data_IF_949126571493
#
_entry.id   IF_949126571493
#
_cell.length_a   1.000
_cell.length_b   1.000
_cell.length_c   1.000
_cell.angle_alpha   90.00
_cell.angle_beta   90.00
_cell.angle_gamma   90.00
#
_symmetry.space_group_name_H-M   'P 1'
#
loop_
_entity.id
_entity.type
_entity.pdbx_description
1 polymer ?
#
# COMPACT_ATOMS: atom_id res chain seq x y z
N UNK A 1 3.85 41.76 -2.61
CA UNK A 1 3.32 40.52 -1.77
C UNK A 1 2.79 41.62 -0.52
N UNK A 2 1.56 41.23 -0.70
CA UNK A 2 0.73 42.55 0.74
C UNK A 2 1.00 41.64 1.80
N UNK A 3 1.07 42.80 2.82
CA UNK A 3 0.92 42.03 5.07
C UNK A 3 -0.11 40.68 4.88
N UNK A 4 -1.14 40.87 4.08
CA UNK A 4 -2.39 40.07 4.22
C UNK A 4 -2.08 38.62 3.93
N UNK A 5 -0.89 38.03 3.04
CA UNK A 5 -0.70 36.83 2.38
C UNK A 5 0.34 35.99 3.52
N UNK A 6 0.50 36.71 4.78
CA UNK A 6 1.21 35.58 5.94
C UNK A 6 -0.15 34.37 6.69
N UNK A 7 0.16 33.50 6.40
CA UNK A 7 -0.57 32.15 7.07
C UNK A 7 -0.52 32.93 8.38
N UNK A 8 -1.43 32.76 9.03
CA UNK A 8 -2.31 33.24 10.52
C UNK A 8 -1.55 32.14 11.25
N UNK A 9 -0.79 32.21 12.47
CA UNK A 9 -0.39 31.21 13.32
C UNK A 9 -1.44 30.13 13.80
N UNK A 10 -2.57 30.14 13.14
CA UNK A 10 -3.69 28.70 13.43
C UNK A 10 -4.18 28.44 12.26
N UNK A 11 -3.94 28.20 11.26
CA UNK A 11 -4.16 27.76 10.24
C UNK A 11 -3.49 26.12 10.13
N UNK A 12 -4.36 25.46 9.72
CA UNK A 12 -4.50 23.57 10.10
C UNK A 12 -3.63 23.39 8.90
N UNK A 13 -3.03 21.72 8.94
CA UNK A 13 -2.09 21.75 7.86
C UNK A 13 -2.99 21.50 6.57
N UNK A 14 -4.21 21.13 6.80
CA UNK A 14 -5.51 20.95 5.92
C UNK A 14 -5.39 21.76 5.36
N UNK A 15 -5.83 23.08 5.59
CA UNK A 15 -6.10 24.33 5.40
C UNK A 15 -5.23 24.73 4.10
N UNK A 16 -3.79 24.90 4.70
CA UNK A 16 -2.46 25.34 4.05
C UNK A 16 -2.49 24.41 2.97
N UNK A 17 -2.84 23.28 2.36
CA UNK A 17 -2.39 22.25 1.39
C UNK A 17 -3.33 22.97 0.39
N UNK A 18 -4.67 22.85 1.22
CA UNK A 18 -6.04 23.38 0.41
C UNK A 18 -5.66 24.50 -0.20
N UNK A 19 -5.55 25.75 0.28
CA UNK A 19 -5.29 26.77 -0.09
C UNK A 19 -4.31 27.00 -1.32
N UNK A 20 -3.26 25.99 -1.35
CA UNK A 20 -2.28 25.65 -2.33
C UNK A 20 -2.37 24.60 -3.16
N UNK A 21 -3.75 24.52 -3.55
CA UNK A 21 -4.95 23.20 -4.57
C UNK A 21 -4.30 21.95 -4.54
N UNK A 22 -3.99 21.63 -3.44
CA UNK A 22 -3.31 20.21 -3.23
C UNK A 22 -4.45 19.35 -2.16
N UNK A 23 -4.26 18.21 -2.37
CA UNK A 23 -5.67 16.97 -1.92
C UNK A 23 -6.95 17.47 -2.56
N UNK A 24 -6.73 17.35 -3.49
CA UNK A 24 -7.76 17.00 -4.37
C UNK A 24 -7.77 15.60 -4.79
N UNK A 25 -9.17 15.14 -4.75
CA UNK A 25 -9.33 13.81 -5.37
C UNK A 25 -9.39 13.28 -6.59
N UNK A 26 -8.34 12.37 -7.05
CA UNK A 26 -8.21 11.98 -8.32
C UNK A 26 -9.68 11.10 -8.43
N UNK A 27 -10.42 10.16 -7.95
CA UNK A 27 -11.60 9.42 -8.09
C UNK A 27 -11.11 7.81 -8.40
N UNK A 28 -11.95 7.42 -8.19
CA UNK A 28 -11.68 5.79 -8.80
C UNK A 28 -12.25 5.81 -10.48
N UNK A 29 -11.51 5.60 -11.25
CA UNK A 29 -11.37 4.80 -12.92
C UNK A 29 -12.63 3.53 -12.94
N UNK A 30 -12.40 2.83 -13.54
CA UNK A 30 -13.11 1.93 -14.46
C UNK A 30 -12.60 0.61 -13.81
N UNK A 31 -11.39 0.48 -14.38
CA UNK A 31 -10.14 -0.52 -14.06
C UNK A 31 -9.48 -1.05 -12.92
N UNK A 32 -10.28 -1.44 -11.94
CA UNK A 32 -9.58 -1.25 -10.02
C UNK A 32 -8.61 -2.64 -11.09
N UNK A 33 -7.59 -2.65 -9.93
CA UNK A 33 -6.90 -3.39 -9.62
C UNK A 33 -6.04 -3.77 -7.87
N UNK A 34 -6.12 -4.47 -7.39
CA UNK A 34 -5.90 -4.40 -5.68
C UNK A 34 -4.41 -5.14 -5.58
N UNK A 35 -3.72 -4.40 -5.21
CA UNK A 35 -2.44 -4.67 -4.38
C UNK A 35 -2.05 -4.61 -2.86
N UNK A 36 -1.64 -6.14 -2.14
CA UNK A 36 -1.38 -6.19 -0.76
C UNK A 36 -0.27 -6.35 -0.84
N UNK A 37 0.21 -5.20 -0.07
CA UNK A 37 2.21 -5.33 0.52
C UNK A 37 2.64 -5.59 1.52
N UNK A 38 3.35 -6.62 1.55
CA UNK A 38 3.91 -7.31 1.97
C UNK A 38 2.94 -7.99 3.56
N UNK A 39 1.86 -8.18 3.60
CA UNK A 39 0.99 -9.20 4.56
C UNK A 39 1.73 -10.65 4.95
N UNK A 40 2.95 -10.56 5.43
CA UNK A 40 3.54 -11.64 5.91
C UNK A 40 3.76 -11.86 7.08
N UNK A 41 3.92 -13.64 7.37
CA UNK A 41 4.16 -13.66 9.13
C UNK A 41 4.87 -12.80 9.96
N UNK A 42 6.01 -12.64 9.21
CA UNK A 42 6.80 -11.60 9.88
C UNK A 42 6.89 -10.37 10.07
N UNK A 43 5.67 -9.44 9.44
CA UNK A 43 5.24 -8.35 9.55
C UNK A 43 3.71 -8.13 10.20
N UNK A 44 2.99 -9.21 10.40
CA UNK A 44 1.51 -9.54 11.46
C UNK A 44 2.55 -10.03 12.60
N UNK A 45 3.13 -10.65 12.84
CA UNK A 45 4.26 -10.50 14.05
C UNK A 45 4.73 -9.64 14.86
N UNK A 46 4.26 -9.10 15.98
CA UNK A 46 4.86 -7.80 17.16
C UNK A 46 6.07 -8.74 17.66
N UNK A 47 6.21 -9.34 17.83
CA UNK A 47 7.93 -9.74 18.15
C UNK A 47 8.87 -9.50 17.21
N UNK A 48 8.61 -9.37 15.71
CA UNK A 48 9.24 -9.59 14.75
C UNK A 48 9.36 -8.15 14.08
N UNK A 49 8.21 -7.91 13.17
CA UNK A 49 8.11 -6.16 12.12
C UNK A 49 6.92 -5.98 12.48
N UNK A 50 6.19 -6.28 13.30
CA UNK A 50 4.44 -6.22 13.46
C UNK A 50 4.54 -4.86 14.40
N UNK A 51 3.41 -5.01 14.96
CA UNK A 51 2.94 -4.28 15.73
C UNK A 51 1.51 -3.34 15.33
N UNK A 52 1.61 -2.29 16.29
CA UNK A 52 0.70 -0.89 15.84
C UNK A 52 -0.80 -1.29 15.89
N UNK A 53 -1.19 -0.79 14.54
CA UNK A 53 -2.71 -1.38 14.09
C UNK A 53 -2.85 -2.20 12.84
N UNK A 54 -1.46 -3.20 12.48
CA UNK A 54 -1.37 -4.32 11.66
C UNK A 54 -2.85 -5.10 11.50
N UNK A 55 -2.99 -5.56 12.87
CA UNK A 55 -3.23 -6.64 12.96
C UNK A 55 -4.94 -6.19 12.42
N UNK A 56 -5.43 -5.56 13.27
CA UNK A 56 -6.92 -4.85 12.74
C UNK A 56 -6.80 -4.66 11.23
N UNK A 57 -5.84 -4.03 11.09
CA UNK A 57 -5.98 -3.58 9.21
C UNK A 57 -6.00 -4.84 8.32
N UNK A 58 -5.10 -6.02 8.73
CA UNK A 58 -5.59 -7.72 7.90
C UNK A 58 -6.88 -7.90 8.18
N UNK A 59 -7.91 -7.48 9.42
CA UNK A 59 -9.20 -8.25 9.56
C UNK A 59 -9.84 -7.64 7.93
N UNK A 60 -9.53 -6.27 8.21
CA UNK A 60 -10.02 -5.38 7.00
C UNK A 60 -9.81 -5.67 5.26
N UNK A 61 -8.27 -5.76 5.48
CA UNK A 61 -7.58 -6.91 4.12
C UNK A 61 -8.48 -8.03 3.98
N UNK A 62 -8.92 -8.79 4.50
CA UNK A 62 -9.40 -9.72 4.06
C UNK A 62 -10.79 -10.09 3.80
N UNK A 63 -11.84 -8.98 4.34
CA UNK A 63 -12.70 -8.50 3.55
C UNK A 63 -12.53 -7.59 2.53
N UNK A 64 -12.17 -6.90 1.94
CA UNK A 64 -11.62 -6.24 0.77
C UNK A 64 -11.00 -7.06 -0.22
N UNK A 65 -10.18 -7.96 0.20
CA UNK A 65 -10.01 -9.22 -0.85
C UNK A 65 -10.72 -10.27 -1.27
N UNK A 66 -11.56 -9.88 -0.35
CA UNK A 66 -13.20 -11.38 -1.03
C UNK A 66 -13.91 -10.01 -2.05
N UNK A 67 -14.31 -8.95 -1.70
CA UNK A 67 -14.71 -8.20 -2.53
C UNK A 67 -13.92 -7.84 -3.73
N UNK A 68 -12.57 -7.80 -4.24
CA UNK A 68 -11.99 -7.60 -4.97
C UNK A 68 -12.20 -8.78 -6.14
N UNK A 69 -12.05 -10.00 -5.18
CA UNK A 69 -12.32 -11.59 -5.75
C UNK A 69 -13.65 -11.37 -6.74
N UNK A 70 -14.55 -11.30 -5.38
CA UNK A 70 -16.16 -11.71 -6.06
C UNK A 70 -16.11 -10.47 -7.70
N UNK A 71 -15.45 -8.86 -7.73
CA UNK A 71 -15.77 -8.36 -8.79
C UNK A 71 -14.35 -8.36 -9.93
N UNK A 72 -13.92 -9.43 -9.69
CA UNK A 72 -12.70 -10.27 -10.73
C UNK A 72 -11.35 -9.30 -10.74
N UNK A 73 -11.11 -8.63 -9.89
CA UNK A 73 -10.82 -8.11 -10.25
C UNK A 73 -8.76 -8.40 -9.88
N UNK A 74 -7.98 -7.97 -11.07
CA UNK A 74 -6.49 -8.32 -11.02
C UNK A 74 -5.63 -8.28 -9.37
N UNK A 75 -5.61 -9.21 -8.96
CA UNK A 75 -4.75 -9.12 -7.60
C UNK A 75 -3.54 -9.25 -7.48
N UNK A 76 -2.41 -8.62 -7.06
CA UNK A 76 -1.18 -9.23 -6.58
C UNK A 76 -1.41 -9.00 -5.40
N UNK A 77 0.11 -9.89 -4.82
CA UNK A 77 0.44 -9.74 -3.17
C UNK A 77 2.23 -9.67 -3.41
N UNK A 78 2.83 -8.91 -2.71
CA UNK A 78 4.02 -8.99 -2.36
C UNK A 78 4.79 -9.61 -0.79
N UNK A 79 5.58 -9.64 -1.14
CA UNK A 79 6.81 -10.55 -0.25
C UNK A 79 8.14 -9.80 -0.24
N UNK A 80 8.73 -9.76 0.60
CA UNK A 80 10.13 -9.35 0.74
C UNK A 80 10.85 -10.41 0.82
N UNK A 81 11.76 -10.64 0.29
CA UNK A 81 12.51 -11.88 -0.15
C UNK A 81 13.94 -11.72 -0.70
N UNK A 82 14.94 -12.07 0.64
CA UNK A 82 16.66 -12.31 0.23
C UNK A 82 17.08 -13.27 -0.34
N UNK A 83 17.91 -13.59 -0.53
CA UNK A 83 18.76 -14.54 -0.90
C UNK A 83 19.31 -15.37 0.80
N UNK A 84 19.27 -16.66 0.67
CA UNK A 84 19.65 -16.92 1.84
C UNK A 84 20.88 -16.91 2.40
N UNK A 85 21.88 -16.89 1.59
CA UNK A 85 23.11 -16.39 2.08
C UNK A 85 23.38 -14.93 2.00
N UNK A 86 22.72 -13.73 1.50
CA UNK A 86 22.25 -12.61 1.69
C UNK A 86 23.13 -11.86 0.34
N UNK A 87 23.56 -12.81 -0.62
CA UNK A 87 24.00 -11.92 -1.80
C UNK A 87 23.75 -11.08 -2.56
N UNK A 88 22.49 -11.04 -2.41
CA UNK A 88 21.35 -9.96 -2.54
C UNK A 88 21.03 -9.00 -2.05
N UNK A 89 21.62 -8.97 -0.77
CA UNK A 89 21.59 -7.83 0.05
C UNK A 89 22.16 -6.32 -0.43
N UNK A 90 21.46 -5.12 -0.11
CA UNK A 90 21.41 -3.54 -0.55
C UNK A 90 21.47 -3.07 0.60
N UNK A 91 21.63 -1.25 0.27
CA UNK A 91 21.57 -0.52 1.30
C UNK A 91 20.24 -0.54 2.41
N UNK A 92 19.23 -1.33 1.25
CA UNK A 92 18.32 -0.99 2.50
C UNK A 92 18.05 -2.08 3.77
N UNK A 93 18.88 -3.14 3.83
CA UNK A 93 19.22 -4.00 4.89
C UNK A 93 20.31 -3.31 5.72
N UNK A 94 21.05 -2.45 5.33
CA UNK A 94 22.06 -1.82 6.16
C UNK A 94 21.12 -1.15 6.92
N UNK A 95 20.25 -0.32 6.78
CA UNK A 95 19.44 0.26 7.67
C UNK A 95 18.53 -0.48 8.22
N UNK A 96 17.94 -1.81 8.28
CA UNK A 96 17.06 -2.66 8.44
C UNK A 96 17.52 -4.08 8.33
N UNK A 97 18.78 -4.30 9.28
CA UNK A 97 19.33 -5.73 9.17
C UNK A 97 18.56 -6.44 8.94
N UNK A 98 17.58 -6.77 10.04
CA UNK A 98 16.64 -7.85 10.79
C UNK A 98 16.02 -8.64 9.43
N UNK A 99 15.76 -7.55 8.18
CA UNK A 99 15.36 -7.74 6.69
C UNK A 99 15.89 -9.10 6.17
N UNK A 100 17.17 -9.77 6.15
CA UNK A 100 17.82 -10.65 5.93
C UNK A 100 17.10 -11.74 6.70
N UNK A 101 16.37 -11.90 7.51
CA UNK A 101 15.36 -12.86 8.14
C UNK A 101 14.44 -13.76 7.02
N UNK A 102 13.90 -12.56 5.91
CA UNK A 102 13.17 -12.99 4.99
C UNK A 102 13.33 -13.55 4.11
N UNK A 103 13.61 -14.64 3.94
CA UNK A 103 14.32 -15.73 2.82
C UNK A 103 13.46 -16.18 2.09
N UNK A 104 13.55 -16.78 0.75
CA UNK A 104 12.35 -17.87 0.45
C UNK A 104 11.67 -18.86 1.15
N UNK A 105 12.63 -19.98 1.88
CA UNK A 105 12.27 -20.57 2.79
C UNK A 105 11.49 -20.42 4.16
N UNK A 106 12.35 -19.24 4.28
CA UNK A 106 12.16 -18.25 5.78
C UNK A 106 10.01 -18.03 6.20
N UNK A 107 9.72 -19.24 7.54
CA UNK A 107 8.20 -18.85 7.21
C UNK A 107 8.13 -17.77 7.23
N UNK A 108 8.97 -16.56 7.95
CA UNK A 108 8.51 -14.94 8.45
C UNK A 108 8.30 -14.27 6.92
N UNK A 109 8.53 -15.20 5.99
CA UNK A 109 8.42 -13.87 4.53
C UNK A 109 7.38 -14.67 3.93
N UNK A 110 6.69 -15.91 4.64
CA UNK A 110 5.28 -16.50 3.84
C UNK A 110 3.99 -15.35 3.96
N UNK A 111 3.46 -15.45 3.13
CA UNK A 111 2.21 -14.55 2.65
C UNK A 111 0.82 -14.80 4.21
N UNK A 112 0.35 -14.45 4.95
CA UNK A 112 -0.64 -14.91 6.12
C UNK A 112 -1.51 -15.80 5.91
N UNK A 113 -2.27 -16.80 6.68
CA UNK A 113 -3.06 -17.77 6.31
C UNK A 113 -4.28 -17.26 5.96
N UNK A 114 -4.60 -15.91 6.31
CA UNK A 114 -5.67 -15.20 6.13
C UNK A 114 -6.07 -14.55 4.44
N UNK A 115 -4.84 -14.49 4.31
CA UNK A 115 -5.02 -13.55 2.88
C UNK A 115 -4.08 -14.47 1.70
N UNK A 116 -4.14 -16.02 1.84
CA UNK A 116 -3.75 -16.82 0.86
C UNK A 116 -4.11 -16.65 -0.71
N UNK A 117 -2.77 -16.19 -1.25
CA UNK A 117 -3.18 -15.77 -3.27
C UNK A 117 -3.74 -17.52 -3.59
N UNK A 118 -4.62 -17.64 -4.55
CA UNK A 118 -5.63 -18.25 -5.15
C UNK A 118 -4.95 -17.95 -6.75
N UNK A 119 -4.76 -19.59 -7.62
CA UNK A 119 -4.92 -19.13 -9.02
C UNK A 119 -5.30 -18.00 -9.52
N UNK A 120 -3.93 -17.50 -10.08
CA UNK A 120 -4.70 -16.59 -11.14
C UNK A 120 -3.98 -15.36 -10.65
N UNK A 121 -3.87 -14.72 -9.03
CA UNK A 121 -3.40 -13.84 -8.45
C UNK A 121 -2.02 -13.89 -8.72
N UNK A 122 -1.54 -12.74 -8.56
CA UNK A 122 0.05 -12.36 -8.60
C UNK A 122 1.09 -12.49 -7.08
N UNK A 123 1.66 -13.22 -6.95
CA UNK A 123 2.72 -12.99 -6.24
C UNK A 123 3.87 -12.81 -6.74
N UNK A 124 4.49 -11.45 -6.17
CA UNK A 124 5.65 -10.34 -6.37
C UNK A 124 6.94 -10.67 -5.41
N UNK A 125 8.03 -11.33 -5.27
CA UNK A 125 8.98 -11.23 -4.81
C UNK A 125 9.86 -10.10 -5.07
N UNK A 126 9.97 -9.22 -3.70
CA UNK A 126 10.77 -8.00 -4.10
C UNK A 126 11.80 -7.94 -2.82
N UNK A 127 13.20 -6.89 -3.06
CA UNK A 127 13.96 -6.50 -2.20
C UNK A 127 14.14 -4.97 -1.67
N UNK A 128 13.42 -4.30 -2.48
CA UNK A 128 13.44 -2.88 -2.25
C UNK A 128 11.56 -2.83 -1.49
N UNK A 129 11.84 -1.01 -0.99
CA UNK A 129 10.44 -1.32 -0.35
C UNK A 129 8.81 -0.96 -1.50
N UNK A 130 8.77 -0.55 -2.32
CA UNK A 130 8.39 -0.40 -3.23
C UNK A 130 7.73 -1.68 -4.24
N UNK A 131 6.51 -1.85 -4.53
CA UNK A 131 5.99 -3.27 -5.07
C UNK A 131 6.69 -3.10 -6.76
N UNK A 132 6.78 -1.59 -7.30
CA UNK A 132 6.81 -1.13 -8.22
C UNK A 132 8.10 -1.24 -8.89
N UNK A 133 9.17 -1.41 -7.48
CA UNK A 133 10.85 -1.34 -7.69
C UNK A 133 11.43 -2.67 -8.61
N UNK A 134 12.01 -2.68 -9.28
CA UNK A 134 12.84 -4.26 -10.10
C UNK A 134 11.68 -5.48 -10.40
N UNK A 135 10.65 -4.82 -10.31
CA UNK A 135 9.55 -5.91 -10.30
C UNK A 135 8.31 -6.04 -11.41
N UNK A 136 7.75 -6.99 -11.80
CA UNK A 136 6.67 -7.04 -13.01
C UNK A 136 5.74 -6.34 -12.61
N UNK A 137 5.35 -5.60 -12.16
CA UNK A 137 3.93 -5.02 -11.70
C UNK A 137 3.46 -4.38 -12.43
N UNK A 138 4.54 -3.31 -12.82
CA UNK A 138 3.91 -2.36 -13.98
C UNK A 138 3.33 -2.89 -15.17
N UNK A 139 4.15 -3.73 -15.67
CA UNK A 139 4.07 -4.51 -16.77
C UNK A 139 2.64 -5.29 -17.07
N UNK A 140 2.50 -5.99 -15.89
CA UNK A 140 1.62 -7.39 -15.54
C UNK A 140 -0.34 -6.14 -15.44
N UNK A 141 -0.13 -5.21 -14.65
CA UNK A 141 -1.31 -4.07 -14.57
C UNK A 141 -1.37 -3.58 -15.96
N UNK A 142 -0.48 -3.00 -16.46
CA UNK A 142 -0.66 -2.17 -17.98
C UNK A 142 -1.40 -3.80 -18.95
N UNK A 143 -0.59 -4.61 -19.18
CA UNK A 143 -1.01 -5.72 -19.62
C UNK A 143 -2.43 -6.09 -19.58
N UNK A 144 -3.26 -5.89 -18.39
CA UNK A 144 -4.71 -5.89 -17.84
C UNK A 144 -5.14 -4.67 -18.03
N UNK A 145 -4.95 -3.58 -18.64
CA UNK A 145 -5.55 -2.23 -18.73
C UNK A 145 -5.96 -1.90 -17.36
N UNK A 146 -5.34 -2.18 -16.16
CA UNK A 146 -5.30 -1.41 -15.08
C UNK A 146 -5.42 0.28 -15.04
N UNK A 147 -6.33 0.90 -14.89
CA UNK A 147 -6.46 2.58 -14.56
C UNK A 147 -6.49 2.94 -13.40
N UNK A 148 -6.21 1.92 -12.18
CA UNK A 148 -6.69 2.43 -10.60
C UNK A 148 -5.95 1.18 -9.45
N UNK A 149 -5.31 1.23 -8.78
CA UNK A 149 -4.48 0.80 -7.60
C UNK A 149 -5.14 0.69 -6.45
N UNK A 150 -5.41 0.31 -5.88
CA UNK A 150 -6.21 -0.04 -4.40
C UNK A 150 -4.64 -0.58 -3.97
N UNK A 151 -4.42 0.04 -2.94
CA UNK A 151 -3.58 -0.22 -2.00
C UNK A 151 -3.86 -0.72 -0.88
N UNK A 152 -3.52 -2.00 -0.08
CA UNK A 152 -3.11 -2.41 1.33
C UNK A 152 -2.32 -2.86 1.62
N UNK A 153 -2.27 -3.24 3.05
CA UNK A 153 -0.93 -3.78 3.25
C UNK A 153 0.02 -3.10 4.54
N UNK A 154 0.90 -3.57 4.56
CA UNK A 154 1.97 -3.13 5.58
C UNK A 154 3.62 -2.86 4.92
N UNK A 155 4.33 -1.91 5.66
CA UNK A 155 3.77 -0.93 6.23
C UNK A 155 3.44 0.63 5.72
N UNK A 156 2.35 1.20 6.31
CA UNK A 156 2.01 2.60 5.96
C UNK A 156 3.35 3.72 5.38
N UNK A 157 4.05 3.65 6.58
CA UNK A 157 5.63 4.83 6.68
C UNK A 157 6.60 4.24 5.32
N UNK A 158 6.31 2.96 5.05
CA UNK A 158 7.46 2.13 4.62
C UNK A 158 7.09 1.77 2.89
N UNK A 159 6.22 0.26 3.06
CA UNK A 159 6.66 -0.19 1.43
C UNK A 159 5.69 -0.11 0.92
N UNK A 160 4.18 0.33 1.73
CA UNK A 160 2.73 1.28 1.28
C UNK A 160 2.93 2.51 0.34
N UNK A 161 3.57 3.19 1.16
CA UNK A 161 4.10 4.57 0.95
C UNK A 161 5.20 4.72 -0.49
N UNK A 162 6.09 4.12 -0.51
CA UNK A 162 6.76 3.80 -1.59
C UNK A 162 6.13 3.28 -2.91
N UNK A 163 4.97 2.06 -2.36
CA UNK A 163 4.57 1.64 -3.44
C UNK A 163 3.40 2.47 -4.28
N UNK A 164 2.50 3.42 -3.59
CA UNK A 164 1.74 4.52 -3.76
C UNK A 164 2.14 5.49 -4.52
N UNK A 165 3.35 6.13 -4.11
CA UNK A 165 4.39 7.41 -4.69
C UNK A 165 5.06 6.41 -6.27
N UNK A 166 5.04 5.33 -6.36
CA UNK A 166 5.59 4.48 -7.70
C UNK A 166 4.18 4.38 -8.37
N UNK A 167 3.38 3.87 -8.04
CA UNK A 167 1.90 4.63 -8.21
C UNK A 167 1.67 5.21 -9.21
N UNK A 168 1.44 6.43 -8.40
CA UNK A 168 0.91 7.71 -9.05
C UNK A 168 1.90 8.22 -9.97
N UNK A 169 3.79 7.87 -9.67
CA UNK A 169 4.94 8.29 -10.90
C UNK A 169 4.15 7.30 -12.02
N UNK A 170 3.50 6.14 -12.16
CA UNK A 170 3.02 5.50 -13.32
C UNK A 170 1.78 5.74 -13.82
N UNK A 171 1.43 6.64 -13.55
CA UNK A 171 -0.08 7.11 -14.34
C UNK A 171 -1.16 6.34 -13.39
N UNK A 172 -1.10 5.93 -12.88
CA UNK A 172 -2.50 4.87 -11.95
C UNK A 172 -3.31 5.86 -11.30
N UNK A 173 -4.18 5.77 -11.10
CA UNK A 173 -5.13 6.58 -10.03
C UNK A 173 -4.71 5.83 -9.05
N UNK A 174 -4.23 6.27 -7.86
CA UNK A 174 -3.66 5.24 -7.00
C UNK A 174 -5.14 5.41 -5.48
N UNK A 175 -5.25 4.45 -4.98
CA UNK A 175 -6.19 4.49 -4.12
C UNK A 175 -5.89 3.78 -2.74
N UNK A 176 -5.53 5.13 -1.54
CA UNK A 176 -5.15 3.95 -0.33
C UNK A 176 -6.49 3.51 0.40
N UNK A 177 -6.55 2.21 0.71
CA UNK A 177 -7.92 1.56 1.57
C UNK A 177 -6.92 1.70 3.02
N UNK A 178 -7.61 2.91 4.01
CA UNK A 178 -6.98 3.21 5.04
C UNK A 178 -7.48 2.73 6.17
N UNK A 179 -7.89 1.92 6.18
CA UNK A 179 -8.41 0.69 7.23
C UNK A 179 -8.17 -0.73 7.00
N UNK A 180 -7.28 -0.72 5.80
CA UNK A 180 -6.63 -2.13 5.27
C UNK A 180 -5.02 -2.14 5.37
N UNK A 181 -4.92 -0.98 5.55
CA UNK A 181 -3.23 -0.29 5.86
C UNK A 181 -2.75 -0.24 7.11
N UNK A 182 -1.80 -0.99 7.68
CA UNK A 182 -1.13 -0.87 8.80
C UNK A 182 0.28 -0.39 9.17
N UNK A 183 0.92 0.27 10.48
CA UNK A 183 2.18 0.45 10.89
C UNK A 183 2.27 -0.35 12.22
N UNK A 184 3.16 -0.31 12.24
CA UNK A 184 4.16 -0.73 13.58
C UNK A 184 3.98 0.22 14.94
N UNK A 185 3.23 1.54 14.38
CA UNK A 185 3.60 2.90 15.33
C UNK A 185 2.74 3.57 14.44
N UNK A 186 1.62 4.33 15.41
CA UNK A 186 0.33 4.74 14.75
C UNK A 186 0.91 6.08 14.35
N UNK A 187 2.11 7.35 14.85
CA UNK A 187 2.25 8.71 14.65
C UNK A 187 2.63 8.36 13.11
N UNK A 188 3.55 7.47 12.95
CA UNK A 188 4.02 7.37 11.58
C UNK A 188 2.94 6.96 10.74
N UNK A 189 2.01 5.71 10.84
CA UNK A 189 0.78 5.71 10.28
C UNK A 189 -0.14 7.28 9.92
N UNK A 190 -0.05 7.75 10.72
CA UNK A 190 -1.25 8.97 10.61
C UNK A 190 -0.43 9.84 9.46
N UNK A 191 0.58 10.58 9.94
CA UNK A 191 1.85 11.02 9.25
C UNK A 191 1.86 10.73 7.48
N UNK A 192 2.12 9.42 7.27
CA UNK A 192 2.15 9.17 5.89
C UNK A 192 0.97 8.79 5.33
N UNK A 193 -0.25 8.90 6.05
CA UNK A 193 -1.63 8.81 5.71
C UNK A 193 -2.09 10.04 4.96
N UNK A 194 -1.57 11.57 6.20
CA UNK A 194 -1.75 12.82 5.69
C UNK A 194 -1.33 13.51 4.57
N UNK A 195 0.26 12.68 4.68
CA UNK A 195 1.09 12.84 3.26
C UNK A 195 0.42 12.39 1.74
N UNK A 196 -0.01 10.88 1.86
CA UNK A 196 -0.06 10.58 0.76
C UNK A 196 -1.58 10.89 0.21
N UNK A 197 -2.37 11.34 0.89
CA UNK A 197 -3.60 11.81 0.75
C UNK A 197 -3.51 13.07 0.38
N UNK A 198 -2.71 14.13 0.65
CA UNK A 198 -2.19 15.08 -0.11
C UNK A 198 -1.74 15.66 -1.44
N UNK A 199 -1.22 14.35 -1.75
CA UNK A 199 -0.26 14.48 -2.73
C UNK A 199 0.21 13.29 -3.99
N UNK A 200 -0.32 12.01 -3.60
CA UNK A 200 0.14 10.91 -4.51
C UNK A 200 -1.77 10.09 -4.27
N UNK A 201 -2.63 10.33 -3.52
CA UNK A 201 -3.83 9.08 -3.63
C UNK A 201 -4.72 9.94 -3.13
N UNK A 202 -5.97 8.92 -3.37
CA UNK A 202 -6.92 8.99 -2.28
C UNK A 202 -7.25 8.61 -1.70
N UNK A 203 -7.93 8.83 -0.19
CA UNK A 203 -7.75 7.88 1.06
C UNK A 203 -9.06 7.42 1.22
N UNK A 204 -9.13 6.35 0.98
CA UNK A 204 -10.62 5.60 1.16
C UNK A 204 -10.90 4.59 2.38
N UNK A 205 -11.92 4.33 3.16
CA UNK A 205 -12.17 3.20 3.72
C UNK A 205 -12.85 2.04 2.94
N UNK A 206 -12.28 0.44 3.49
CA UNK A 206 -12.65 -0.45 2.48
C UNK A 206 -14.72 -0.29 1.67
N UNK A 207 -14.72 0.46 3.35
CA UNK A 207 -16.93 -0.33 2.78
C UNK A 207 -16.71 1.05 1.46
N UNK A 208 -16.06 2.53 1.73
CA UNK A 208 -15.92 3.52 0.39
C UNK A 208 -15.82 2.69 -0.99
N UNK A 209 -14.59 2.26 -0.67
CA UNK A 209 -14.24 1.19 -2.00
C UNK A 209 -15.42 0.81 -2.77
N UNK A 210 -16.14 -0.39 -1.43
CA UNK A 210 -16.73 -1.13 -2.01
C UNK A 210 -18.05 -0.74 -2.74
N UNK A 211 -18.93 0.32 -1.98
CA UNK A 211 -19.40 1.57 -2.25
C UNK A 211 -19.35 1.70 -4.00
N UNK A 212 -18.34 2.60 -4.03
CA UNK A 212 -18.21 2.92 -5.13
C UNK A 212 -17.91 2.07 -6.59
N UNK A 213 -17.85 0.66 -6.33
CA UNK A 213 -17.60 -0.58 -6.88
C UNK A 213 -18.79 -1.14 -7.55
N UNK A 214 -19.99 -1.71 -6.45
CA UNK A 214 -20.95 -2.34 -6.34
C UNK A 214 -22.08 -1.67 -7.65
N UNK A 215 -21.91 -0.47 -8.29
CA UNK A 215 -22.99 -0.67 -9.29
C UNK A 215 -22.51 -0.29 -10.47
N UNK A 216 -20.97 -0.85 -10.79
CA UNK A 216 -20.26 -0.95 -12.24
C UNK A 216 -20.50 -2.38 -12.44
N UNK A 217 -20.34 -3.39 -11.93
CA UNK A 217 -21.18 -4.63 -12.62
C UNK A 217 -21.68 -5.31 -13.21
N UNK A 218 -22.22 -4.84 -14.54
CA UNK A 218 -23.01 -5.51 -15.56
C UNK A 218 -22.83 -5.55 -16.70
#
# INVERSE_FOLDING_TARGET
MSASDRPSQNETDEAIYARQGLGRRAGMGVAPALVIVDYVVGFADPTQFGGGNIGPAIEQTVNLLDHARRMGWPIAHTRVVYAEDGSDAGVFTLKAPSLLKLTETSPLSQIIPELTPRAGELIIRKRGASAFFDTPLKGWLTFRRVDTLVVGGCTTSGCVRATVVDSMQHDFRTIVATDCVGDRAIAPHEANLFDMGQKYADLMTRAEIQAATSGKGA
#
